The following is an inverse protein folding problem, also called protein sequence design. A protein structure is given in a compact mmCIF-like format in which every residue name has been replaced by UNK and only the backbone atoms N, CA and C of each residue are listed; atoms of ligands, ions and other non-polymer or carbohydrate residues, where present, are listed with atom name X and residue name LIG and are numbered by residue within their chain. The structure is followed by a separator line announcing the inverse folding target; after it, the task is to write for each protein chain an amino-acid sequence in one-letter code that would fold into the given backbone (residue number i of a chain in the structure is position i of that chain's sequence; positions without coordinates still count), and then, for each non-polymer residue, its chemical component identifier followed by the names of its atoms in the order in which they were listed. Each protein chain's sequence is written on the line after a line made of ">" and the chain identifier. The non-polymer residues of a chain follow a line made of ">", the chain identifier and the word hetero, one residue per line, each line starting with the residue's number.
data_IF_041717794828
#
_entry.id   IF_041717794828
#
_cell.length_a   1.000
_cell.length_b   1.000
_cell.length_c   1.000
_cell.angle_alpha   90.00
_cell.angle_beta   90.00
_cell.angle_gamma   90.00
#
_symmetry.space_group_name_H-M   'P 1'
#
loop_
_entity.id
_entity.type
_entity.pdbx_description
1 polymer ?
#
# COMPACT_ATOMS: atom_id res chain seq x y z
N UNK A 1 -11.10 5.89 12.63
CA UNK A 1 -11.47 5.29 12.42
C UNK A 1 -10.53 4.23 12.38
N UNK A 2 -8.51 4.37 12.69
CA UNK A 2 -8.10 3.22 12.21
C UNK A 2 -7.25 2.84 13.62
N UNK A 3 -7.24 4.42 14.42
CA UNK A 3 -6.63 4.12 15.98
C UNK A 3 -6.62 2.99 16.60
N UNK A 4 -7.63 2.68 16.61
CA UNK A 4 -7.68 1.28 17.73
C UNK A 4 -6.96 0.02 16.99
N UNK A 5 -7.40 0.06 15.88
CA UNK A 5 -6.15 -1.33 15.11
C UNK A 5 -4.87 -1.21 15.81
N UNK A 6 -4.71 -0.33 16.28
CA UNK A 6 -3.29 -0.29 17.01
C UNK A 6 -3.26 -0.51 18.15
N UNK A 7 -4.54 -1.14 18.65
CA UNK A 7 -4.41 -1.58 20.62
C UNK A 7 -3.65 -2.73 20.31
N UNK A 8 -3.40 -2.85 21.78
CA UNK A 8 -2.70 -4.28 21.93
C UNK A 8 -3.50 -5.38 22.48
N UNK A 9 -4.47 -4.77 22.98
CA UNK A 9 -5.36 -5.81 23.23
C UNK A 9 -6.45 -6.76 22.14
N UNK A 10 -5.76 -7.78 22.17
CA UNK A 10 -6.37 -8.52 21.11
C UNK A 10 -7.20 -9.08 21.33
N UNK A 11 -7.92 -9.12 22.17
CA UNK A 11 -9.68 -9.51 22.56
C UNK A 11 -10.28 -8.29 22.04
N UNK A 12 -10.22 -7.16 23.00
CA UNK A 12 -10.71 -5.78 22.38
C UNK A 12 -10.76 -5.73 20.57
N UNK A 13 -9.54 -6.18 20.04
CA UNK A 13 -9.74 -5.81 18.69
C UNK A 13 -10.99 -6.52 17.69
N UNK A 14 -10.47 -8.16 18.48
CA UNK A 14 -11.03 -9.46 17.33
C UNK A 14 -12.52 -8.98 17.67
N UNK A 15 -12.79 -8.42 19.04
CA UNK A 15 -14.86 -8.08 19.12
C UNK A 15 -14.85 -7.35 18.09
N UNK A 16 -14.36 -6.08 18.01
CA UNK A 16 -14.41 -4.65 17.17
C UNK A 16 -14.46 -5.34 15.72
N UNK A 17 -13.36 -5.70 15.80
CA UNK A 17 -13.25 -6.37 13.85
C UNK A 17 -14.51 -7.44 13.31
N UNK A 18 -15.11 -8.14 14.46
CA UNK A 18 -16.24 -8.76 14.15
C UNK A 18 -17.64 -8.56 14.01
N UNK A 19 -17.53 -7.53 14.97
CA UNK A 19 -18.88 -6.33 15.15
C UNK A 19 -19.01 -5.58 13.52
N UNK A 20 -17.72 -5.13 13.14
CA UNK A 20 -18.02 -4.16 11.83
C UNK A 20 -18.31 -5.36 10.87
N UNK A 21 -17.95 -6.94 10.94
CA UNK A 21 -18.08 -7.72 9.67
C UNK A 21 -19.43 -7.96 9.77
N UNK A 22 -20.24 -8.09 10.96
CA UNK A 22 -21.31 -8.79 11.07
C UNK A 22 -22.23 -7.48 10.97
N UNK A 23 -22.19 -6.43 10.73
CA UNK A 23 -22.87 -5.49 10.61
C UNK A 23 -22.98 -4.87 9.24
N UNK A 24 -21.72 -5.38 8.45
CA UNK A 24 -21.53 -4.90 7.12
C UNK A 24 -21.98 -6.07 6.21
N UNK A 25 -23.14 -5.15 4.81
CA UNK A 25 -23.71 -5.62 3.92
C UNK A 25 -22.99 -5.24 2.81
N UNK A 26 -23.75 -5.37 1.52
CA UNK A 26 -23.37 -4.86 0.00
C UNK A 26 -23.69 -3.34 -0.21
N UNK A 27 -24.08 -2.63 0.69
CA UNK A 27 -24.49 -1.75 0.40
C UNK A 27 -24.08 -0.69 1.31
N UNK A 28 -23.19 -1.48 2.48
CA UNK A 28 -22.16 -0.30 3.79
C UNK A 28 -21.11 -1.38 4.04
N UNK A 29 -20.32 -1.44 3.37
CA UNK A 29 -18.86 -2.26 3.20
C UNK A 29 -17.59 -1.49 3.83
N UNK A 30 -17.66 -0.51 3.95
CA UNK A 30 -16.40 0.70 3.44
C UNK A 30 -15.40 -0.18 4.59
N UNK A 31 -15.81 -0.19 6.36
CA UNK A 31 -15.26 -0.07 7.11
C UNK A 31 -14.62 -1.77 7.03
N UNK A 32 -15.52 -2.65 7.03
CA UNK A 32 -14.81 -4.22 6.51
C UNK A 32 -14.37 -4.10 5.47
N UNK A 33 -13.81 -3.31 4.51
CA UNK A 33 -13.17 -3.53 3.21
C UNK A 33 -12.17 -3.00 3.83
N UNK A 34 -11.81 -1.94 4.83
CA UNK A 34 -10.44 -0.83 5.47
C UNK A 34 -10.09 -2.30 6.28
N UNK A 35 -11.03 -3.15 6.74
CA UNK A 35 -10.29 -3.58 8.33
C UNK A 35 -10.29 -5.18 7.38
N UNK A 36 -10.40 -5.44 6.46
CA UNK A 36 -9.65 -6.61 5.39
C UNK A 36 -8.12 -6.37 4.63
N UNK A 37 -8.38 -5.04 4.49
CA UNK A 37 -7.21 -4.57 3.97
C UNK A 37 -5.80 -4.74 4.57
N UNK A 38 -5.73 -4.47 6.08
CA UNK A 38 -4.78 -4.21 7.12
C UNK A 38 -4.63 -4.52 8.22
N UNK A 39 -5.85 -5.68 8.47
CA UNK A 39 -6.19 -6.63 9.52
C UNK A 39 -6.62 -7.84 9.77
N UNK A 40 -6.90 -9.09 10.23
CA UNK A 40 -7.15 -9.88 10.72
C UNK A 40 -7.17 -10.11 12.31
N UNK A 41 -8.58 -10.87 12.47
CA UNK A 41 -8.47 -11.48 13.69
C UNK A 41 -8.28 -12.90 14.16
N UNK A 42 -7.35 -13.79 13.22
CA UNK A 42 -7.65 -14.79 12.63
C UNK A 42 -5.89 -15.08 12.61
N UNK A 43 -5.25 -14.25 12.84
CA UNK A 43 -3.77 -14.28 12.58
C UNK A 43 -3.12 -13.22 14.04
N UNK A 44 -2.14 -13.57 14.10
CA UNK A 44 -1.48 -12.74 15.45
C UNK A 44 -1.37 -11.29 15.04
N UNK A 45 -1.77 -10.37 16.23
CA UNK A 45 -1.39 -9.29 15.82
C UNK A 45 -0.23 -8.63 14.81
N UNK A 46 0.79 -9.37 15.98
CA UNK A 46 2.25 -9.02 15.10
C UNK A 46 2.91 -9.26 13.41
N UNK A 47 1.38 -10.08 12.89
CA UNK A 47 1.34 -10.43 11.63
C UNK A 47 1.40 -8.81 10.84
N UNK A 48 2.28 -8.52 9.71
CA UNK A 48 2.26 -7.34 8.79
C UNK A 48 1.15 -7.62 6.86
N UNK A 49 1.05 -6.87 6.47
CA UNK A 49 0.51 -7.32 5.00
C UNK A 49 1.60 -6.49 4.51
N UNK A 50 1.32 -7.06 3.17
CA UNK A 50 2.65 -6.44 1.56
C UNK A 50 2.41 -4.96 1.60
N UNK A 51 1.36 -4.25 2.13
CA UNK A 51 0.85 -3.12 2.08
C UNK A 51 2.26 -2.36 2.96
N UNK A 52 2.18 -2.74 4.45
CA UNK A 52 2.73 -1.99 5.57
C UNK A 52 4.85 -2.17 5.08
N UNK A 53 5.01 -0.86 4.42
CA UNK A 53 6.46 -0.47 4.44
C UNK A 53 6.97 0.05 5.17
N UNK A 54 6.28 0.77 7.14
CA UNK A 54 6.87 1.68 7.41
C UNK A 54 6.56 0.37 8.70
N UNK A 55 7.27 0.69 9.65
CA UNK A 55 7.04 0.03 11.26
C UNK A 55 5.89 0.24 11.86
N UNK A 56 5.50 -0.91 12.38
CA UNK A 56 4.12 -0.46 12.94
C UNK A 56 3.68 -0.31 13.67
N UNK A 57 4.29 0.09 14.83
CA UNK A 57 4.31 1.33 15.57
C UNK A 57 4.28 2.80 14.95
N UNK A 58 4.59 3.12 13.89
CA UNK A 58 4.46 4.29 13.48
C UNK A 58 3.29 4.28 11.70
N UNK A 59 3.05 3.13 11.75
CA UNK A 59 2.08 2.55 10.45
C UNK A 59 1.15 3.21 10.73
N UNK A 60 -0.07 3.03 11.62
CA UNK A 60 -1.20 4.01 12.05
C UNK A 60 -1.16 5.13 12.37
N UNK A 61 -0.38 5.41 12.87
CA UNK A 61 -0.08 7.13 12.95
C UNK A 61 0.19 7.96 12.16
N UNK A 62 1.05 7.50 11.28
CA UNK A 62 1.31 8.03 10.08
C UNK A 62 0.42 8.26 8.92
N UNK A 63 -0.37 7.11 8.94
CA UNK A 63 -1.93 6.98 8.28
C UNK A 63 -2.95 8.20 8.65
N UNK A 64 -2.74 8.33 10.33
CA UNK A 64 -3.85 8.75 10.51
C UNK A 64 -3.41 10.57 10.15
N UNK A 65 -1.91 10.82 9.92
CA UNK A 65 -1.03 12.36 10.37
C UNK A 65 -1.64 12.61 8.74
N UNK A 66 -1.31 11.72 7.81
CA UNK A 66 -1.49 11.92 6.70
C UNK A 66 -3.14 12.29 6.01
N UNK A 67 -4.13 11.57 6.50
CA UNK A 67 -4.90 12.11 6.24
C UNK A 67 -5.63 13.48 7.00
N UNK A 68 -4.97 13.28 8.00
CA UNK A 68 -5.09 14.67 8.75
C UNK A 68 -4.72 15.89 8.08
N UNK A 69 -3.75 15.60 7.56
CA UNK A 69 -2.87 17.36 7.51
C UNK A 69 -2.89 17.41 5.61
N UNK A 70 -3.65 16.48 4.96
CA UNK A 70 -3.72 16.45 3.51
C UNK A 70 -4.99 17.25 3.92
N UNK A 71 -4.50 18.54 2.67
CA UNK A 71 -6.14 19.21 2.52
C UNK A 71 -5.98 19.56 0.63
N UNK A 72 -6.92 20.33 -0.36
CA UNK A 72 -7.34 20.23 -1.17
C UNK A 72 -6.32 20.41 -2.09
N UNK A 73 -5.26 21.54 -1.71
CA UNK A 73 -4.17 21.56 -2.51
C UNK A 73 -3.21 20.70 -2.63
N UNK A 74 -3.32 19.82 -1.45
CA UNK A 74 -1.85 18.70 -2.07
C UNK A 74 -2.78 17.50 -3.25
N UNK A 75 -4.26 17.67 -2.78
CA UNK A 75 -4.64 16.67 -4.21
C UNK A 75 -4.28 16.88 -5.31
N UNK A 76 -5.09 18.48 -5.59
CA UNK A 76 -4.78 19.10 -6.63
C UNK A 76 -3.24 19.07 -7.36
N UNK A 77 -2.44 19.45 -6.63
CA UNK A 77 -0.68 19.39 -6.59
C UNK A 77 -0.28 18.14 -7.31
N UNK A 78 -0.71 16.96 -6.54
CA UNK A 78 -0.64 15.55 -6.85
C UNK A 78 -1.42 15.26 -8.53
N UNK A 79 -2.21 15.71 -8.37
CA UNK A 79 -3.15 15.07 -9.85
C UNK A 79 -2.68 16.00 -10.85
N UNK A 80 -2.09 17.03 -10.77
CA UNK A 80 -2.23 17.91 -12.24
C UNK A 80 -0.93 18.99 -12.28
N UNK A 81 -0.31 18.81 -11.16
CA UNK A 81 1.22 19.50 -11.46
C UNK A 81 2.59 18.20 -11.23
N UNK A 82 3.64 18.84 -11.99
CA UNK A 82 4.80 17.78 -11.61
C UNK A 82 4.92 17.76 -9.97
N UNK A 83 5.49 16.58 -9.56
CA UNK A 83 5.55 16.56 -8.08
C UNK A 83 6.81 17.23 -7.80
N UNK A 84 6.65 17.92 -7.11
CA UNK A 84 7.47 18.84 -6.78
C UNK A 84 8.26 18.25 -5.36
N UNK A 85 8.10 17.63 -4.66
CA UNK A 85 8.43 17.01 -3.51
C UNK A 85 8.26 17.68 -2.21
N UNK A 86 7.70 19.03 -2.13
CA UNK A 86 7.64 20.00 -0.86
C UNK A 86 6.96 19.94 0.41
N UNK A 87 6.66 18.79 0.47
CA UNK A 87 5.84 18.57 1.57
C UNK A 87 6.64 17.63 2.84
N UNK A 88 6.64 17.84 4.21
CA UNK A 88 7.40 17.39 4.98
C UNK A 88 7.41 15.83 5.16
N UNK A 89 8.14 15.43 5.02
CA UNK A 89 8.15 13.54 5.51
C UNK A 89 8.26 13.20 7.18
N UNK A 90 8.66 14.02 7.63
CA UNK A 90 8.27 13.70 9.56
C UNK A 90 7.11 13.07 9.67
N UNK A 91 6.53 12.23 10.58
CA UNK A 91 5.49 11.45 10.75
C UNK A 91 4.36 11.26 9.49
N UNK A 92 5.21 11.58 8.56
CA UNK A 92 3.79 11.21 6.90
C UNK A 92 4.17 10.18 6.31
N UNK A 93 5.89 9.68 6.48
CA UNK A 93 6.12 8.76 5.50
C UNK A 93 5.62 7.57 5.66
N UNK A 94 5.21 6.70 4.11
CA UNK A 94 4.79 5.30 4.04
C UNK A 94 5.69 4.48 3.79
N UNK A 95 6.74 5.27 3.42
CA UNK A 95 7.85 4.19 2.26
C UNK A 95 7.06 3.41 1.46
N UNK A 96 6.51 4.64 0.68
CA UNK A 96 5.47 3.63 -0.63
C UNK A 96 6.23 4.17 -2.45
N UNK A 97 6.45 5.65 -1.51
CA UNK A 97 7.61 6.01 -3.34
C UNK A 97 8.95 5.41 -2.88
N UNK A 98 9.39 5.45 -4.15
CA UNK A 98 11.21 4.19 -4.04
C UNK A 98 12.10 5.81 -3.64
N UNK A 99 11.62 7.45 -3.93
CA UNK A 99 12.70 8.23 -3.36
C UNK A 99 13.14 8.21 -1.85
N UNK A 100 12.01 7.95 -1.05
CA UNK A 100 11.75 7.78 0.35
C UNK A 100 13.21 6.47 0.92
N UNK A 101 13.78 6.09 0.06
CA UNK A 101 14.78 5.41 0.24
C UNK A 101 16.49 6.04 0.19
N UNK A 102 16.42 6.36 1.64
CA UNK A 102 17.24 7.33 1.71
C UNK A 102 18.70 6.87 2.21
N UNK A 103 19.14 6.28 1.44
CA UNK A 103 20.61 5.21 2.09
C UNK A 103 21.73 6.53 3.04
N UNK A 104 21.77 5.85 4.36
CA UNK A 104 23.46 6.62 4.49
C UNK A 104 24.42 6.93 3.85
N UNK A 105 24.73 6.35 3.30
CA UNK A 105 26.00 6.41 2.55
C UNK A 105 26.13 7.47 1.03
N UNK A 106 24.84 7.81 1.49
CA UNK A 106 24.84 9.19 -0.06
C UNK A 106 24.35 10.42 0.72
N UNK A 107 24.78 10.13 2.11
CA UNK A 107 23.89 11.24 2.94
C UNK A 107 25.04 12.42 3.58
N UNK A 108 24.69 13.46 3.48
CA UNK A 108 25.73 14.49 4.83
C UNK A 108 25.27 14.35 6.06
N UNK A 109 23.91 14.01 6.47
CA UNK A 109 23.19 13.91 7.43
C UNK A 109 22.67 12.40 7.66
N UNK A 110 22.95 12.05 8.72
CA UNK A 110 21.53 10.94 8.82
C UNK A 110 20.28 11.23 8.71
N UNK A 111 19.45 10.00 7.66
CA UNK A 111 17.65 10.43 7.41
C UNK A 111 17.13 10.54 8.68
N UNK A 112 17.07 9.73 9.74
CA UNK A 112 16.10 10.42 10.65
C UNK A 112 16.53 11.24 11.60
N UNK A 113 17.75 12.24 11.05
CA UNK A 113 17.75 13.47 12.24
C UNK A 113 17.89 15.16 10.90
N UNK A 114 17.87 14.52 9.65
CA UNK A 114 17.90 15.60 8.30
C UNK A 114 16.97 16.47 8.69
N UNK A 115 17.35 17.52 8.97
CA UNK A 115 16.31 19.27 9.11
C UNK A 115 15.72 18.94 7.91
N UNK A 116 15.83 18.65 6.77
CA UNK A 116 15.06 19.03 5.77
C UNK A 116 13.63 18.23 5.36
N UNK A 117 14.00 16.68 6.17
CA UNK A 117 12.33 15.80 6.28
C UNK A 117 11.10 16.99 6.98
N UNK A 118 11.70 17.50 7.73
CA UNK A 118 10.50 18.22 8.58
C UNK A 118 9.51 19.38 7.17
N UNK A 119 10.75 19.77 5.96
CA UNK A 119 10.12 20.54 5.16
C UNK A 119 9.77 20.69 3.43
N UNK A 120 10.48 19.61 3.79
CA UNK A 120 10.33 18.65 2.26
C UNK A 120 10.58 17.12 1.89
N UNK A 121 10.46 16.79 0.78
CA UNK A 121 10.43 15.24 0.48
C UNK A 121 9.63 14.14 0.13
N UNK A 122 8.28 14.97 0.65
CA UNK A 122 7.04 13.95 0.34
C UNK A 122 6.18 14.84 -0.71
N UNK A 123 5.06 13.78 -0.97
CA UNK A 123 4.31 13.92 -1.66
C UNK A 123 3.11 13.85 -0.81
N UNK A 124 2.19 14.37 0.09
CA UNK A 124 1.18 14.12 1.07
C UNK A 124 -0.13 13.87 0.46
N UNK A 125 -0.50 14.79 -1.12
CA UNK A 125 -1.46 13.83 -1.71
C UNK A 125 -1.36 13.26 -2.68
N UNK A 126 -0.63 12.35 -2.92
CA UNK A 126 -0.15 10.92 -3.25
C UNK A 126 -0.24 9.97 -2.75
N UNK A 127 0.01 10.08 -0.89
CA UNK A 127 -0.04 9.46 0.07
C UNK A 127 -1.28 9.39 0.30
N UNK A 128 -2.03 10.23 0.63
CA UNK A 128 -3.52 10.33 1.00
C UNK A 128 -4.07 9.86 -0.16
N UNK A 129 -3.85 9.78 -1.80
CA UNK A 129 -4.83 8.41 -3.06
C UNK A 129 -4.70 7.37 -2.83
N UNK A 130 -3.19 7.31 -1.91
CA UNK A 130 -2.49 5.80 -1.86
C UNK A 130 -3.50 4.93 -0.98
N UNK A 131 -3.51 5.66 0.45
CA UNK A 131 -4.30 5.44 1.72
C UNK A 131 -6.25 5.34 1.05
N UNK A 132 -6.51 5.67 -0.02
CA UNK A 132 -7.77 5.97 -0.11
C UNK A 132 -7.98 4.42 -1.11
N UNK A 133 -6.94 4.11 -1.54
CA UNK A 133 -7.33 2.68 -2.17
C UNK A 133 -6.78 1.65 -1.85
N UNK A 134 -6.28 1.58 -0.11
CA UNK A 134 -6.24 0.49 1.19
C UNK A 134 -7.88 -0.57 0.66
N UNK A 135 -8.38 0.32 0.59
CA UNK A 135 -9.42 -1.48 0.46
C UNK A 135 -10.16 -1.70 -0.93
N UNK A 136 -9.04 -1.51 -1.68
CA UNK A 136 -8.81 -2.74 -2.80
C UNK A 136 -8.22 -4.17 -2.30
N UNK A 137 -6.74 -3.48 -1.67
CA UNK A 137 -5.77 -4.55 -1.48
C UNK A 137 -6.31 -5.69 -0.42
N UNK A 138 -7.22 -6.08 -0.33
CA UNK A 138 -8.09 -7.28 0.49
C UNK A 138 -6.52 -8.35 1.21
N UNK A 139 -6.27 -8.05 2.51
CA UNK A 139 -5.52 -9.12 3.04
C UNK A 139 -6.00 -10.37 3.71
N UNK A 140 -5.44 -11.38 2.98
CA UNK A 140 -6.17 -13.00 3.38
C UNK A 140 -5.25 -14.08 4.40
N UNK A 141 -6.04 -14.17 5.24
CA UNK A 141 -5.13 -15.35 5.92
C UNK A 141 -4.65 -16.39 5.11
N UNK A 142 -3.37 -16.96 5.43
CA UNK A 142 -2.67 -18.36 5.09
C UNK A 142 -1.59 -18.40 5.60
N UNK A 143 -1.79 -19.59 6.29
CA UNK A 143 -0.94 -19.82 7.74
C UNK A 143 -0.95 -19.15 8.09
N UNK A 144 -0.07 -18.66 9.28
CA UNK A 144 0.76 -17.60 9.93
C UNK A 144 0.97 -15.99 9.10
N UNK A 145 0.69 -15.98 7.98
CA UNK A 145 0.72 -15.24 7.57
C UNK A 145 -0.48 -14.51 6.53
N UNK A 146 -0.10 -12.72 6.08
CA UNK A 146 -1.12 -12.01 5.39
C UNK A 146 -0.97 -12.09 3.98
N UNK A 147 -1.83 -12.59 2.93
CA UNK A 147 -1.68 -12.53 1.67
C UNK A 147 -2.37 -11.50 1.04
N UNK A 148 -1.82 -10.35 0.83
CA UNK A 148 -2.55 -8.95 -0.06
C UNK A 148 -2.56 -9.20 -1.25
N UNK A 149 -3.66 -9.30 -2.22
CA UNK A 149 -4.25 -9.16 -3.32
C UNK A 149 -3.43 -8.19 -4.08
N UNK A 150 -2.90 -8.60 -4.91
CA UNK A 150 -1.79 -8.02 -5.69
C UNK A 150 -0.70 -7.61 -6.11
N UNK A 151 -0.24 -8.63 -4.62
CA UNK A 151 1.47 -8.94 -4.13
C UNK A 151 1.55 -10.53 -4.38
N UNK A 152 2.52 -10.65 -4.36
CA UNK A 152 2.66 -11.66 -4.08
C UNK A 152 4.49 -12.09 -4.08
N UNK A 153 5.04 -13.44 -3.11
CA UNK A 153 6.26 -13.55 -2.32
C UNK A 153 5.84 -12.83 -0.60
N UNK A 154 6.81 -13.25 0.44
CA UNK A 154 6.21 -12.79 1.56
C UNK A 154 7.43 -12.98 2.52
N UNK A 155 8.87 -12.96 2.09
CA UNK A 155 9.72 -12.27 2.19
C UNK A 155 10.69 -10.72 1.36
N UNK A 156 11.63 -10.06 2.18
CA UNK A 156 12.48 -8.91 1.29
C UNK A 156 12.35 -8.72 0.25
N UNK A 157 13.40 -10.60 -0.40
CA UNK A 157 13.77 -11.26 -1.16
C UNK A 157 13.00 -11.37 -2.55
N UNK A 158 11.35 -11.58 -2.17
CA UNK A 158 10.74 -11.91 -3.33
C UNK A 158 9.09 -11.29 -3.10
N UNK A 159 9.13 -10.25 -2.70
CA UNK A 159 7.71 -9.45 -2.39
C UNK A 159 7.82 -8.64 -3.58
N UNK A 160 6.69 -8.65 -4.00
CA UNK A 160 6.66 -7.80 -5.22
C UNK A 160 5.26 -7.67 -5.02
N UNK A 161 4.65 -6.38 -5.58
CA UNK A 161 3.53 -5.91 -6.24
C UNK A 161 3.54 -5.55 -7.77
N UNK A 162 2.39 -6.14 -8.67
CA UNK A 162 2.08 -6.05 -9.75
C UNK A 162 0.66 -5.93 -9.94
N UNK A 163 0.46 -4.76 -11.06
CA UNK A 163 -0.62 -4.68 -11.61
C UNK A 163 -0.58 -3.92 -12.68
N UNK A 164 -1.85 -3.79 -13.66
CA UNK A 164 -1.93 -3.73 -14.52
C UNK A 164 -2.36 -2.03 -15.35
N UNK A 165 -2.41 -1.90 -16.44
CA UNK A 165 -2.99 -0.60 -16.99
C UNK A 165 -3.68 -0.97 -17.66
N UNK A 166 -4.42 -0.34 -18.11
CA UNK A 166 -5.82 -0.49 -18.54
C UNK A 166 -6.90 0.52 -19.70
N UNK A 167 -7.43 -0.20 -20.57
CA UNK A 167 -7.33 1.34 -21.62
C UNK A 167 -9.35 0.96 -21.08
N UNK A 168 -10.35 0.97 -20.62
CA UNK A 168 -11.89 1.34 -20.61
C UNK A 168 -11.47 0.98 -18.53
N UNK A 169 -12.49 2.59 -18.06
CA UNK A 169 -12.73 2.76 -16.60
C UNK A 169 -13.14 1.82 -16.64
N UNK A 170 -13.15 0.81 -15.33
CA UNK A 170 -13.44 0.13 -14.51
C UNK A 170 -13.45 0.32 -13.00
N UNK A 171 -14.25 -0.29 -12.73
CA UNK A 171 -15.35 0.33 -10.90
C UNK A 171 -13.82 -0.66 -10.16
N UNK A 172 -14.11 -0.08 -8.80
CA UNK A 172 -13.20 -0.62 -7.86
C UNK A 172 -13.26 -1.76 -7.76
N UNK A 173 -14.44 -2.57 -7.82
CA UNK A 173 -14.75 -4.28 -7.44
C UNK A 173 -14.11 -4.74 -8.70
N UNK A 174 -14.38 -4.22 -9.89
CA UNK A 174 -13.55 -4.79 -11.73
C UNK A 174 -12.00 -4.85 -10.89
N UNK A 175 -11.66 -3.82 -10.42
CA UNK A 175 -10.34 -3.19 -9.93
C UNK A 175 -9.82 -4.84 -9.35
N UNK A 176 -10.68 -4.59 -7.82
CA UNK A 176 -9.87 -5.87 -7.23
C UNK A 176 -9.83 -7.11 -7.94
N UNK A 177 -10.97 -7.53 -8.73
CA UNK A 177 -11.07 -9.19 -9.71
C UNK A 177 -10.36 -8.72 -10.42
N UNK A 178 -9.57 -7.74 -11.10
CA UNK A 178 -8.47 -7.67 -11.91
C UNK A 178 -6.89 -7.80 -11.00
N UNK A 179 -6.80 -7.17 -9.86
CA UNK A 179 -5.56 -7.56 -9.47
C UNK A 179 -5.54 -8.87 -9.04
N UNK A 180 -6.58 -9.61 -8.68
CA UNK A 180 -6.52 -11.27 -8.82
C UNK A 180 -6.04 -11.83 -9.90
N UNK A 181 -5.76 -11.37 -11.04
CA UNK A 181 -5.85 -12.46 -12.01
C UNK A 181 -3.84 -13.25 -11.47
N UNK A 182 -4.15 -14.60 -11.78
CA UNK A 182 -3.04 -15.36 -11.38
C UNK A 182 -2.05 -14.64 -12.85
N UNK A 183 -2.32 -14.88 -13.75
CA UNK A 183 -1.62 -14.09 -15.17
C UNK A 183 -0.47 -13.07 -14.78
N UNK A 184 -1.51 -11.98 -14.16
CA UNK A 184 -0.40 -10.91 -13.42
C UNK A 184 0.55 -11.15 -12.52
N UNK A 185 0.20 -12.34 -11.56
CA UNK A 185 1.21 -12.61 -10.42
C UNK A 185 2.56 -13.39 -11.32
N UNK A 186 2.40 -14.03 -12.19
CA UNK A 186 3.27 -14.97 -12.96
C UNK A 186 4.63 -14.26 -13.06
N UNK A 187 6.00 -14.87 -12.76
CA UNK A 187 7.24 -15.17 -12.53
C UNK A 187 7.91 -13.68 -14.19
N UNK A 188 7.30 -14.16 -14.86
CA UNK A 188 7.17 -13.91 -16.22
C UNK A 188 6.32 -13.84 -16.86
N UNK A 189 5.59 -12.63 -17.37
CA UNK A 189 4.68 -12.40 -18.52
C UNK A 189 4.89 -12.46 -20.18
N UNK A 190 5.03 -13.78 -20.72
CA UNK A 190 6.20 -14.28 -21.79
C UNK A 190 4.75 -13.43 -22.94
N UNK A 191 4.95 -13.17 -24.67
CA UNK A 191 4.09 -12.82 -25.16
C UNK A 191 2.25 -13.41 -25.44
N UNK A 192 2.29 -14.98 -25.03
CA UNK A 192 1.17 -15.67 -25.29
C UNK A 192 0.27 -15.18 -24.14
N UNK A 193 0.93 -14.83 -22.57
CA UNK A 193 0.37 -14.53 -21.56
C UNK A 193 -0.13 -12.82 -21.71
N UNK A 194 0.52 -12.60 -22.47
CA UNK A 194 0.16 -10.92 -22.87
C UNK A 194 -0.69 -10.71 -23.69
N UNK A 195 -1.19 -11.62 -24.78
CA UNK A 195 -1.88 -11.55 -25.42
C UNK A 195 -3.03 -12.03 -24.31
N UNK A 196 -3.23 -12.94 -23.54
CA UNK A 196 -4.64 -12.87 -23.07
C UNK A 196 -5.27 -11.88 -22.04
N UNK A 197 -4.11 -11.18 -21.46
CA UNK A 197 -4.21 -9.95 -20.80
C UNK A 197 -4.72 -8.81 -21.49
N UNK A 198 -4.47 -8.60 -23.15
CA UNK A 198 -4.50 -7.96 -24.17
C UNK A 198 -6.51 -7.88 -24.15
N UNK A 199 -6.71 -9.34 -24.40
CA UNK A 199 -8.23 -9.59 -24.62
C UNK A 199 -8.77 -8.96 -23.67
N UNK A 200 -8.62 -9.03 -21.97
CA UNK A 200 -9.04 -7.95 -21.41
C UNK A 200 -9.03 -7.00 -21.18
N UNK A 201 -8.66 -5.99 -21.73
CA UNK A 201 -7.82 -4.83 -21.87
C UNK A 201 -6.93 -4.13 -21.41
N UNK A 202 -6.12 -5.29 -21.17
CA UNK A 202 -4.98 -4.50 -20.48
C UNK A 202 -3.47 -4.60 -21.56
N UNK A 203 -3.05 -3.14 -21.46
CA UNK A 203 -2.09 -2.70 -22.59
C UNK A 203 -0.38 -3.01 -21.75
N UNK A 204 -0.48 -2.57 -20.54
CA UNK A 204 1.06 -2.78 -19.94
C UNK A 204 0.82 -3.44 -18.46
N UNK A 205 1.92 -3.97 -18.12
CA UNK A 205 1.95 -4.79 -16.59
C UNK A 205 2.96 -4.03 -15.63
N UNK A 206 3.13 -3.77 -14.63
CA UNK A 206 4.01 -2.52 -13.99
C UNK A 206 4.37 -3.92 -12.64
N UNK A 207 5.14 -3.49 -12.33
CA UNK A 207 5.88 -4.20 -11.54
C UNK A 207 6.91 -3.18 -10.27
N UNK A 208 6.88 -3.80 -9.45
CA UNK A 208 7.97 -2.94 -8.05
C UNK A 208 8.27 -4.15 -6.83
N UNK A 209 9.32 -4.38 -6.66
CA UNK A 209 9.91 -4.91 -5.30
C UNK A 209 9.87 -4.26 -4.18
N UNK A 210 9.46 -5.30 -3.41
CA UNK A 210 9.63 -4.64 -1.54
C UNK A 210 11.35 -5.20 -1.24
N UNK A 211 11.63 -4.28 -0.94
CA UNK A 211 13.29 -4.62 -0.30
C UNK A 211 13.54 -3.75 0.99
N UNK A 212 14.27 -4.44 1.93
CA UNK A 212 15.00 -4.14 2.89
C UNK A 212 15.73 -3.10 2.70
N UNK A 213 15.93 -2.12 3.07
CA UNK A 213 17.48 -1.36 3.36
C UNK A 213 17.53 -0.88 4.85
N UNK A 214 18.15 -1.30 5.53
CA UNK A 214 18.75 -1.37 6.80
C UNK A 214 17.52 -2.41 7.71
N UNK A 215 16.71 -1.85 8.41
CA UNK A 215 15.45 -2.45 8.80
C UNK A 215 13.88 -1.39 8.50
N UNK A 216 13.98 -1.01 7.32
CA UNK A 216 13.11 -0.76 6.68
C UNK A 216 13.06 -0.92 5.66
N UNK A 217 11.46 -1.53 4.95
CA UNK A 217 11.20 -2.02 4.19
C UNK A 217 10.69 -0.57 2.96
N UNK A 218 10.72 -0.53 1.77
CA UNK A 218 10.79 -0.01 1.06
C UNK A 218 10.08 -0.58 -0.67
N UNK A 219 9.45 -0.05 -1.52
CA UNK A 219 9.60 -0.29 -2.69
C UNK A 219 10.55 0.03 -3.57
N UNK A 220 10.73 -0.65 -4.51
CA UNK A 220 11.86 -0.26 -5.75
C UNK A 220 11.18 0.88 -6.88
N UNK A 221 12.12 1.49 -7.75
CA UNK A 221 11.15 1.87 -8.73
C UNK A 221 10.39 1.01 -9.58
N UNK A 222 9.47 0.83 -10.22
CA UNK A 222 8.55 0.29 -10.88
C UNK A 222 8.73 0.31 -12.22
N UNK A 223 9.19 -1.31 -12.76
CA UNK A 223 9.26 -1.51 -14.42
C UNK A 223 8.16 -1.97 -15.13
N UNK A 224 7.82 -1.72 -16.18
CA UNK A 224 7.20 -2.41 -17.01
C UNK A 224 7.70 -3.64 -17.25
N UNK A 225 6.76 -4.89 -17.61
CA UNK A 225 7.12 -6.27 -17.44
C UNK A 225 7.14 -6.74 -18.71
N UNK A 226 5.41 -6.06 -19.36
CA UNK A 226 4.95 -6.62 -20.44
C UNK A 226 4.01 -5.68 -21.11
#
# INVERSE_FOLDING_TARGET
>A
MLEWLSDDDAAARSARIRDAVNASIAANRDEADWIAAIASDVIPPAAINQLQTTRRDYHYGNLTSVIARTDRSHLARTLFIPWDYADALDNQSLHLDPSEDRRHAHQWNKPAGDPNRKSAGGMLGANRLAIEAFPVFTSIPYQDALHTLGFTGQRSYNTRWTWPIWTHPITLDQLRSVLAFRELQSDTIDPGLMNKLRARGIVAVFRTRRILVGKTPNFTPPVCIA
#
